data_IF_804957208604
#
_entry.id   IF_804957208604
#
_cell.length_a   1.000
_cell.length_b   1.000
_cell.length_c   1.000
_cell.angle_alpha   90.00
_cell.angle_beta   90.00
_cell.angle_gamma   90.00
#
_symmetry.space_group_name_H-M   'P 1'
#
loop_
_entity.id
_entity.type
_entity.pdbx_description
1 polymer ?
#
# COMPACT_ATOMS: atom_id res chain seq x y z
N UNK A 1 1.79 -64.93 -51.94
CA UNK A 1 0.40 -64.64 -51.40
C UNK A 1 0.65 -63.62 -49.83
N UNK A 2 0.53 -62.47 -50.29
CA UNK A 2 0.84 -61.46 -49.14
C UNK A 2 -0.28 -60.72 -49.00
N UNK A 3 -0.64 -60.63 -47.38
CA UNK A 3 -1.94 -60.06 -46.84
C UNK A 3 -1.41 -58.58 -46.26
N UNK A 4 -1.55 -57.86 -47.02
CA UNK A 4 -1.30 -56.23 -46.72
C UNK A 4 -2.27 -56.06 -45.57
N UNK A 5 -1.85 -55.82 -44.11
CA UNK A 5 -2.34 -54.94 -42.83
C UNK A 5 -2.59 -53.51 -43.36
N UNK A 6 -3.74 -53.09 -43.44
CA UNK A 6 -4.45 -51.78 -43.30
C UNK A 6 -4.34 -51.16 -41.91
N UNK A 7 -3.88 -50.11 -41.75
CA UNK A 7 -3.67 -49.27 -40.40
C UNK A 7 -4.74 -49.04 -39.84
N UNK A 8 -5.16 -49.15 -38.69
CA UNK A 8 -6.92 -48.46 -37.94
C UNK A 8 -6.40 -47.07 -37.70
N UNK A 9 -7.65 -46.60 -38.35
CA UNK A 9 -7.68 -44.90 -38.00
C UNK A 9 -7.73 -44.41 -36.91
N UNK A 10 -6.98 -43.81 -36.53
CA UNK A 10 -6.80 -43.02 -35.11
C UNK A 10 -8.25 -42.37 -35.13
N UNK A 11 -8.96 -41.82 -34.35
CA UNK A 11 -9.99 -41.16 -34.14
C UNK A 11 -9.36 -39.93 -33.55
N UNK A 12 -10.00 -38.42 -34.30
CA UNK A 12 -9.12 -37.39 -33.84
C UNK A 12 -9.62 -37.02 -32.29
N UNK A 13 -8.55 -36.95 -31.50
CA UNK A 13 -8.57 -36.60 -29.98
C UNK A 13 -9.98 -35.25 -29.98
N UNK A 14 -10.61 -35.04 -29.68
CA UNK A 14 -12.11 -34.19 -29.53
C UNK A 14 -11.36 -33.20 -28.42
N UNK A 15 -10.52 -32.20 -28.66
CA UNK A 15 -9.92 -30.93 -27.92
C UNK A 15 -11.42 -30.92 -26.98
N UNK A 16 -11.64 -30.44 -25.57
CA UNK A 16 -12.04 -30.27 -25.03
C UNK A 16 -12.19 -28.70 -24.90
N UNK A 17 -13.09 -28.12 -24.90
CA UNK A 17 -13.54 -26.74 -24.69
C UNK A 17 -12.82 -26.39 -23.34
N UNK A 18 -12.15 -25.74 -22.84
CA UNK A 18 -11.33 -25.30 -21.78
C UNK A 18 -12.51 -24.25 -21.26
N UNK A 19 -13.42 -24.62 -20.31
CA UNK A 19 -14.65 -23.85 -20.15
C UNK A 19 -13.84 -23.29 -19.02
N UNK A 20 -12.95 -22.66 -18.81
CA UNK A 20 -12.38 -21.24 -17.89
C UNK A 20 -14.01 -20.43 -17.68
N UNK A 21 -14.53 -20.98 -16.99
CA UNK A 21 -15.24 -19.98 -15.76
C UNK A 21 -14.92 -18.65 -15.67
N UNK A 22 -14.83 -17.75 -16.54
CA UNK A 22 -14.60 -16.27 -16.70
C UNK A 22 -15.45 -15.74 -15.74
N UNK A 23 -15.16 -15.47 -14.46
CA UNK A 23 -16.29 -15.01 -13.19
C UNK A 23 -15.94 -13.47 -14.08
N UNK A 24 -17.16 -13.33 -13.80
CA UNK A 24 -17.90 -11.82 -14.21
C UNK A 24 -17.40 -10.81 -13.74
N UNK A 25 -16.85 -9.70 -14.37
CA UNK A 25 -15.70 -9.16 -13.93
C UNK A 25 -16.40 -8.36 -13.13
N UNK A 26 -16.14 -7.82 -11.47
CA UNK A 26 -16.68 -6.99 -10.40
C UNK A 26 -17.17 -6.10 -10.67
N UNK A 27 -18.42 -6.22 -10.45
CA UNK A 27 -19.43 -4.62 -10.59
C UNK A 27 -18.69 -3.71 -10.20
N UNK A 28 -19.27 -2.13 -10.35
CA UNK A 28 -18.75 -0.89 -9.69
C UNK A 28 -19.25 -0.79 -8.33
N UNK A 29 -20.19 -1.24 -7.84
CA UNK A 29 -20.45 -1.50 -6.29
C UNK A 29 -19.61 -2.25 -5.61
N UNK A 30 -19.44 -3.34 -6.12
CA UNK A 30 -19.14 -4.42 -5.74
C UNK A 30 -17.38 -4.01 -5.39
N UNK A 31 -16.47 -3.13 -6.19
CA UNK A 31 -15.25 -2.67 -6.34
C UNK A 31 -15.25 -1.58 -5.22
N UNK A 32 -16.45 -0.65 -5.55
CA UNK A 32 -16.04 0.14 -3.81
C UNK A 32 -16.26 -0.40 -2.92
N UNK A 33 -16.98 -1.00 -2.72
CA UNK A 33 -17.79 -2.07 -0.90
C UNK A 33 -16.11 -2.63 -1.07
N UNK A 34 -15.31 -3.14 -1.47
CA UNK A 34 -14.28 -3.78 -1.43
C UNK A 34 -13.25 -3.25 -0.98
N UNK A 35 -13.15 -2.17 -1.68
CA UNK A 35 -11.81 -0.70 -1.14
C UNK A 35 -12.27 0.40 -0.78
N UNK A 36 -13.57 0.97 -0.66
CA UNK A 36 -13.62 2.48 0.10
C UNK A 36 -12.79 2.17 1.26
N UNK A 37 -12.98 1.06 2.16
CA UNK A 37 -12.53 0.96 3.34
C UNK A 37 -10.65 1.68 3.51
N UNK A 38 -10.33 0.76 2.72
CA UNK A 38 -8.76 0.62 2.61
C UNK A 38 -8.42 1.93 2.02
N UNK A 39 -8.86 2.53 1.11
CA UNK A 39 -8.68 3.84 0.32
C UNK A 39 -8.64 5.12 1.44
N UNK A 40 -9.93 5.22 2.04
CA UNK A 40 -10.43 6.20 2.71
C UNK A 40 -9.34 6.23 4.03
N UNK A 41 -8.89 5.08 4.63
CA UNK A 41 -7.75 5.10 5.71
C UNK A 41 -6.27 5.37 5.18
N UNK A 42 -6.16 5.29 4.09
CA UNK A 42 -4.91 5.36 3.51
C UNK A 42 -4.90 6.66 3.06
N UNK A 43 -5.67 7.61 2.13
CA UNK A 43 -5.96 9.40 2.15
C UNK A 43 -6.48 9.46 3.18
N UNK A 44 -6.59 9.41 4.63
CA UNK A 44 -6.40 9.87 5.70
C UNK A 44 -5.29 9.67 6.49
N UNK A 45 -4.66 8.79 6.26
CA UNK A 45 -3.39 8.82 7.31
C UNK A 45 -2.18 9.65 5.84
N UNK A 46 -2.48 10.15 5.00
CA UNK A 46 -1.68 11.25 3.75
C UNK A 46 -1.89 12.42 4.09
N UNK A 47 -3.64 13.01 4.34
CA UNK A 47 -3.59 14.07 4.43
C UNK A 47 -4.01 14.73 5.42
N UNK A 48 -4.28 13.82 6.50
CA UNK A 48 -4.46 14.41 7.82
C UNK A 48 -6.12 15.26 7.80
N UNK A 49 -6.87 15.24 7.53
CA UNK A 49 -8.40 15.73 7.34
C UNK A 49 -9.59 14.86 6.50
N UNK A 50 -10.13 14.56 6.93
CA UNK A 50 -11.45 13.79 6.66
C UNK A 50 -11.92 14.26 5.15
N UNK A 51 -12.41 15.66 5.36
CA UNK A 51 -13.11 16.32 4.26
C UNK A 51 -12.32 15.96 2.72
N UNK A 52 -10.76 16.31 2.93
CA UNK A 52 -9.85 15.98 1.79
C UNK A 52 -9.68 14.69 1.46
N UNK A 53 -9.78 13.57 2.53
CA UNK A 53 -9.81 12.14 2.13
C UNK A 53 -10.70 11.72 1.54
N UNK A 54 -12.17 12.09 1.83
CA UNK A 54 -13.65 11.85 1.28
C UNK A 54 -13.31 11.59 -0.23
N UNK A 55 -12.88 13.30 -0.57
CA UNK A 55 -12.58 13.84 -1.78
C UNK A 55 -11.69 13.20 -3.09
N UNK A 56 -10.48 12.40 -2.26
CA UNK A 56 -9.83 12.16 -2.70
C UNK A 56 -9.68 10.60 -3.10
N UNK A 57 -10.98 10.23 -2.42
CA UNK A 57 -11.29 8.69 -2.54
C UNK A 57 -12.56 8.70 -3.46
N UNK A 58 -13.21 9.62 -3.53
CA UNK A 58 -14.38 10.10 -4.54
C UNK A 58 -13.58 10.21 -5.98
N UNK A 59 -12.80 11.06 -5.98
CA UNK A 59 -11.67 11.10 -7.40
C UNK A 59 -11.43 10.03 -7.71
N UNK A 60 -11.05 9.13 -7.07
CA UNK A 60 -10.35 7.64 -7.32
C UNK A 60 -11.29 7.34 -7.69
N UNK A 61 -12.78 7.03 -7.36
CA UNK A 61 -13.87 6.08 -7.99
C UNK A 61 -14.28 6.63 -9.46
N UNK A 62 -14.25 8.10 -9.38
CA UNK A 62 -14.42 8.57 -10.53
C UNK A 62 -13.53 8.52 -11.33
N UNK A 63 -12.46 8.49 -11.29
CA UNK A 63 -11.33 8.05 -12.77
C UNK A 63 -11.46 6.24 -12.99
N UNK A 64 -11.75 5.83 -11.79
CA UNK A 64 -12.42 4.44 -11.96
C UNK A 64 -13.63 3.68 -12.85
N UNK A 65 -14.08 5.01 -12.51
CA UNK A 65 -15.63 4.90 -13.75
C UNK A 65 -15.54 5.01 -15.28
N UNK A 66 -14.35 5.92 -15.06
CA UNK A 66 -14.04 6.52 -16.29
C UNK A 66 -13.08 5.89 -17.07
N UNK A 67 -11.91 5.05 -16.42
CA UNK A 67 -11.27 4.45 -16.55
C UNK A 67 -10.57 2.87 -16.65
N UNK A 68 -11.36 2.51 -15.42
CA UNK A 68 -10.99 1.02 -15.52
C UNK A 68 -11.48 -0.02 -15.82
N UNK A 69 -12.14 -0.10 -17.04
CA UNK A 69 -12.86 -0.72 -17.76
C UNK A 69 -11.40 -0.90 -19.17
N UNK A 70 -10.55 -0.12 -18.99
CA UNK A 70 -8.91 -0.36 -19.55
C UNK A 70 -8.16 -1.43 -19.02
N UNK A 71 -8.41 -1.59 -17.79
CA UNK A 71 -7.61 -2.87 -17.10
C UNK A 71 -7.73 -4.00 -17.52
N UNK A 72 -6.98 -4.50 -18.09
CA UNK A 72 -7.06 -6.23 -18.44
C UNK A 72 -7.24 -7.34 -17.29
N UNK A 73 -6.47 -6.85 -16.58
CA UNK A 73 -6.14 -8.05 -15.06
C UNK A 73 -6.65 -7.11 -14.08
N UNK A 74 -7.48 -8.21 -14.08
CA UNK A 74 -8.64 -7.39 -12.61
C UNK A 74 -7.88 -7.63 -11.32
N UNK A 75 -6.70 -8.71 -11.08
CA UNK A 75 -5.63 -8.67 -9.92
C UNK A 75 -5.05 -7.06 -10.02
N UNK A 76 -4.54 -6.56 -10.52
CA UNK A 76 -4.21 -5.05 -10.41
C UNK A 76 -5.16 -3.74 -10.45
N UNK A 77 -6.53 -4.22 -10.26
CA UNK A 77 -7.34 -3.39 -9.32
C UNK A 77 -7.00 -2.34 -7.86
N UNK A 78 -6.61 -3.25 -7.35
CA UNK A 78 -6.28 -3.09 -6.08
C UNK A 78 -5.19 -1.77 -6.16
N UNK A 79 -4.26 -2.44 -6.92
CA UNK A 79 -3.02 -1.45 -7.20
C UNK A 79 -3.24 -0.21 -7.50
N UNK A 80 -4.04 -0.33 -9.02
CA UNK A 80 -4.69 0.73 -9.40
C UNK A 80 -5.61 2.42 -8.85
N UNK A 81 -6.06 1.46 -7.74
CA UNK A 81 -7.28 2.09 -7.19
C UNK A 81 -5.83 3.11 -6.56
N UNK A 82 -5.03 2.17 -5.49
CA UNK A 82 -3.88 3.11 -4.45
C UNK A 82 -2.65 4.09 -5.61
N UNK A 83 -2.43 3.60 -6.68
CA UNK A 83 -1.45 4.25 -7.47
C UNK A 83 -2.39 5.52 -8.14
N UNK A 84 -3.70 5.64 -8.24
CA UNK A 84 -4.41 6.59 -8.41
C UNK A 84 -5.00 7.47 -7.81
N UNK A 85 -5.45 7.33 -6.25
CA UNK A 85 -5.26 8.08 -5.01
C UNK A 85 -3.91 8.66 -4.51
N UNK A 86 -2.68 8.20 -4.81
CA UNK A 86 -1.77 8.63 -4.58
C UNK A 86 -0.77 9.88 -5.51
N UNK A 87 -1.40 9.52 -6.51
CA UNK A 87 -1.01 10.70 -7.52
C UNK A 87 -2.75 11.80 -7.57
N UNK A 88 -3.67 11.72 -7.29
CA UNK A 88 -4.61 12.83 -6.70
C UNK A 88 -4.01 13.77 -5.73
N UNK A 89 -3.42 12.83 -4.49
CA UNK A 89 -3.01 13.32 -3.26
C UNK A 89 -1.62 14.25 -3.98
N UNK A 90 -0.50 13.66 -4.37
CA UNK A 90 0.56 14.55 -4.90
C UNK A 90 0.02 15.83 -5.88
N UNK A 91 -0.89 15.83 -6.71
CA UNK A 91 -1.10 16.72 -7.23
C UNK A 91 -1.60 17.54 -6.91
N UNK A 92 -2.42 17.68 -5.75
CA UNK A 92 -3.40 18.57 -4.31
C UNK A 92 -2.14 18.72 -3.07
N UNK A 93 -1.41 18.44 -2.80
CA UNK A 93 -0.31 19.00 -2.00
C UNK A 93 0.84 19.99 -3.31
N UNK A 94 0.99 19.71 -4.24
CA UNK A 94 1.80 20.52 -5.32
C UNK A 94 0.72 21.66 -5.30
N UNK A 95 -0.34 21.27 -5.47
CA UNK A 95 -1.38 22.51 -5.54
C UNK A 95 -1.42 23.86 -4.62
N UNK A 96 -1.24 23.09 -3.35
CA UNK A 96 -1.29 23.45 -1.84
C UNK A 96 0.29 24.29 -1.99
N UNK A 97 0.92 23.31 -2.09
CA UNK A 97 2.44 23.99 -1.78
C UNK A 97 3.43 24.92 -2.86
N UNK A 98 2.19 25.65 -3.69
CA UNK A 98 2.30 26.29 -5.02
C UNK A 98 2.96 27.85 -3.80
N UNK A 99 3.25 27.67 -2.78
CA UNK A 99 3.88 28.87 -1.80
C UNK A 99 4.57 27.53 -0.71
N UNK A 100 6.24 27.97 -0.89
CA UNK A 100 7.27 27.24 -1.39
C UNK A 100 7.22 25.94 -1.05
N UNK A 101 7.99 25.42 -1.75
CA UNK A 101 9.18 24.37 -1.71
C UNK A 101 9.25 23.21 -0.50
N UNK A 102 8.35 21.80 -0.70
CA UNK A 102 9.02 20.69 -0.02
C UNK A 102 9.75 20.14 -1.12
N UNK A 103 10.67 20.30 -1.15
CA UNK A 103 11.96 19.88 -1.72
C UNK A 103 11.85 18.33 -1.19
N UNK A 104 11.47 17.43 -2.34
CA UNK A 104 11.47 15.93 -1.63
C UNK A 104 13.40 15.41 -2.28
N UNK A 105 13.61 15.83 -1.22
CA UNK A 105 15.23 15.29 -1.31
C UNK A 105 15.39 13.67 -1.73
N UNK A 106 15.30 13.32 -2.52
CA UNK A 106 16.27 11.73 -2.76
C UNK A 106 17.44 11.94 -1.76
N UNK A 107 16.85 10.97 -0.45
CA UNK A 107 18.13 10.64 0.35
C UNK A 107 18.62 9.27 0.06
N UNK A 108 20.23 9.45 -0.53
CA UNK A 108 20.91 8.53 -0.81
C UNK A 108 21.85 7.96 -0.31
N UNK A 109 21.50 7.33 1.26
CA UNK A 109 22.05 6.76 1.81
C UNK A 109 21.61 5.43 2.36
N UNK A 110 22.64 4.02 2.08
CA UNK A 110 22.49 3.05 3.18
C UNK A 110 21.43 2.24 3.11
N UNK A 111 21.51 1.14 2.43
CA UNK A 111 20.78 -0.16 2.30
C UNK A 111 21.47 -1.36 3.63
N UNK A 112 20.69 -1.14 4.94
CA UNK A 112 20.75 -2.18 5.63
C UNK A 112 19.88 -3.03 5.45
N UNK A 113 20.26 -4.48 5.61
CA UNK A 113 19.24 -5.87 5.13
C UNK A 113 18.20 -5.73 6.08
N UNK A 114 17.76 -7.19 6.03
CA UNK A 114 16.53 -7.19 6.70
C UNK A 114 16.65 -8.06 7.87
N UNK A 115 16.48 -7.14 8.97
CA UNK A 115 16.31 -7.33 10.33
C UNK A 115 15.48 -8.00 10.86
N UNK A 116 15.45 -9.58 11.21
CA UNK A 116 14.55 -10.47 11.72
C UNK A 116 13.65 -9.92 13.16
N UNK A 117 12.46 -10.31 12.81
CA UNK A 117 11.47 -10.24 13.96
C UNK A 117 11.90 -9.10 15.13
N UNK A 118 10.95 -8.42 14.86
CA UNK A 118 10.09 -7.28 16.07
C UNK A 118 9.99 -8.33 17.42
N UNK A 119 10.13 -8.23 18.43
CA UNK A 119 9.39 -8.33 19.31
C UNK A 119 8.17 -7.67 19.42
N UNK A 120 7.22 -7.58 19.59
CA UNK A 120 5.47 -6.95 19.40
C UNK A 120 5.65 -6.18 20.71
N UNK A 121 5.84 -4.86 20.43
CA UNK A 121 5.53 -4.09 22.11
C UNK A 121 3.74 -4.18 22.01
N UNK A 122 2.70 -3.84 23.06
CA UNK A 122 1.68 -3.91 23.22
C UNK A 122 1.26 -2.03 22.44
N UNK A 123 1.98 -2.06 21.61
CA UNK A 123 1.05 -0.64 21.00
C UNK A 123 -0.04 -0.43 20.79
N UNK A 124 -0.77 0.21 21.52
CA UNK A 124 -1.98 0.41 21.34
C UNK A 124 -2.64 1.28 20.04
N UNK A 125 -3.67 0.83 19.37
CA UNK A 125 -3.90 1.25 18.17
C UNK A 125 -4.03 2.90 17.87
N UNK A 126 -4.26 4.08 19.20
CA UNK A 126 -4.48 4.99 19.00
C UNK A 126 -2.35 5.89 19.31
N UNK A 127 -1.77 5.40 19.83
CA UNK A 127 -0.40 5.91 19.53
C UNK A 127 0.28 4.89 18.18
N UNK A 128 0.06 4.22 18.12
CA UNK A 128 0.80 3.24 16.65
C UNK A 128 0.06 4.54 15.83
N UNK A 129 -1.49 5.06 15.63
CA UNK A 129 -1.63 6.42 14.52
C UNK A 129 -1.12 7.69 14.89
N UNK A 130 -1.12 7.78 16.72
CA UNK A 130 -0.31 9.19 16.59
C UNK A 130 1.43 9.18 15.70
N UNK A 131 2.03 7.80 16.22
CA UNK A 131 3.49 7.42 15.84
C UNK A 131 3.40 7.78 14.21
N UNK A 132 2.67 6.91 13.25
CA UNK A 132 2.78 7.21 11.82
C UNK A 132 2.25 8.35 11.48
N UNK A 133 1.46 9.62 11.99
CA UNK A 133 0.92 10.78 11.50
C UNK A 133 2.56 11.71 12.21
N UNK A 134 3.24 11.53 12.74
CA UNK A 134 4.82 11.67 12.82
C UNK A 134 5.56 11.88 11.68
N UNK A 135 5.42 10.39 10.63
CA UNK A 135 6.11 10.36 9.87
C UNK A 135 5.82 11.61 8.78
N UNK A 136 7.12 11.72 8.17
CA UNK A 136 6.99 12.19 6.83
C UNK A 136 5.97 11.77 5.73
N UNK A 137 5.52 12.11 5.09
CA UNK A 137 4.67 11.15 3.59
C UNK A 137 5.44 9.99 3.05
N UNK A 138 6.69 10.45 2.73
CA UNK A 138 7.37 9.80 1.82
C UNK A 138 8.16 8.30 2.50
N UNK A 139 8.02 8.03 4.06
CA UNK A 139 8.27 7.04 4.63
C UNK A 139 6.40 6.77 5.18
N UNK A 140 6.20 7.68 5.16
CA UNK A 140 4.66 6.53 5.75
C UNK A 140 3.87 5.99 4.87
N UNK A 141 3.90 6.56 3.69
CA UNK A 141 3.03 5.72 2.14
C UNK A 141 3.53 4.43 2.13
N UNK A 142 5.08 4.10 1.79
CA UNK A 142 4.92 3.03 2.01
C UNK A 142 4.85 1.84 3.32
N UNK A 143 5.05 2.19 4.12
CA UNK A 143 4.82 2.05 5.18
C UNK A 143 3.48 1.32 5.52
N UNK A 144 2.43 2.37 5.17
CA UNK A 144 0.84 1.99 4.93
C UNK A 144 1.01 0.96 4.02
N UNK A 145 1.23 1.36 2.74
CA UNK A 145 0.96 0.57 1.77
C UNK A 145 1.26 -0.70 1.56
N UNK A 146 2.47 -1.48 2.33
CA UNK A 146 2.94 -2.60 2.94
C UNK A 146 2.47 -3.21 3.95
N UNK A 147 2.47 -2.48 5.06
CA UNK A 147 1.66 -3.25 6.03
C UNK A 147 -0.01 -3.25 6.62
N UNK A 148 -0.73 -2.32 6.04
CA UNK A 148 -1.99 -2.32 5.98
C UNK A 148 -2.41 -2.91 4.85
N UNK A 149 -1.91 -2.59 3.92
CA UNK A 149 -2.26 -2.76 2.73
C UNK A 149 -2.03 -3.95 2.02
N UNK A 150 -0.67 -4.71 2.31
CA UNK A 150 -0.46 -5.90 2.12
C UNK A 150 0.37 -5.70 0.20
N UNK A 151 0.80 -4.70 0.04
CA UNK A 151 1.22 -4.83 -1.19
C UNK A 151 2.75 -4.83 -1.51
N UNK A 152 2.88 -5.95 -2.37
CA UNK A 152 4.43 -6.36 -2.64
C UNK A 152 5.29 -5.00 -3.24
N UNK A 153 6.21 -5.13 -3.02
CA UNK A 153 7.34 -4.12 -3.26
C UNK A 153 7.62 -3.73 -4.39
N UNK A 154 7.31 -4.37 -5.69
CA UNK A 154 6.45 -4.16 -6.75
C UNK A 154 5.42 -3.63 -6.91
N UNK A 155 5.09 -3.46 -6.50
CA UNK A 155 3.25 -2.99 -6.66
C UNK A 155 3.46 -0.98 -5.69
N UNK A 156 3.89 -1.58 -4.69
CA UNK A 156 4.26 0.06 -4.18
C UNK A 156 5.35 0.73 -4.80
N UNK A 157 6.24 0.29 -5.39
CA UNK A 157 7.36 0.78 -6.66
C UNK A 157 6.42 1.43 -7.66
N UNK A 158 5.21 0.96 -8.68
CA UNK A 158 4.66 1.54 -9.35
C UNK A 158 3.57 2.43 -8.76
N UNK A 159 3.00 2.03 -7.64
CA UNK A 159 2.18 2.99 -6.82
C UNK A 159 2.79 4.41 -6.81
N UNK A 160 4.17 4.56 -5.99
CA UNK A 160 4.80 5.76 -5.36
C UNK A 160 5.49 6.06 -7.09
N UNK A 161 5.63 5.50 -8.10
CA UNK A 161 6.59 5.84 -9.00
C UNK A 161 8.07 6.19 -9.15
N UNK A 162 8.67 4.97 -7.88
CA UNK A 162 9.80 5.08 -7.75
C UNK A 162 10.73 3.73 -7.81
N UNK A 163 12.08 3.07 -7.86
CA UNK A 163 12.53 2.28 -8.22
C UNK A 163 12.12 1.40 -6.71
N UNK A 164 11.85 0.03 -7.48
CA UNK A 164 11.79 -0.95 -6.08
C UNK A 164 12.72 -0.84 -4.83
N UNK A 165 14.32 -0.67 -5.14
CA UNK A 165 15.40 -0.24 -4.25
C UNK A 165 15.22 0.92 -3.21
N UNK A 166 14.37 1.94 -3.87
CA UNK A 166 13.72 3.16 -3.43
C UNK A 166 12.78 2.56 -1.99
N UNK A 167 12.20 1.59 -2.84
CA UNK A 167 10.57 1.29 -1.47
C UNK A 167 11.12 0.21 -0.49
N UNK A 168 12.48 -0.44 -0.61
CA UNK A 168 13.25 -0.91 -0.01
C UNK A 168 14.03 -0.28 1.34
N UNK A 169 14.60 0.91 0.64
CA UNK A 169 15.32 1.48 1.41
C UNK A 169 14.36 2.28 2.05
N UNK A 170 13.33 3.11 1.73
CA UNK A 170 11.48 3.62 2.50
C UNK A 170 11.97 3.50 3.46
N UNK A 171 11.30 2.07 3.29
CA UNK A 171 10.67 1.11 4.37
C UNK A 171 11.37 0.91 5.81
N UNK A 172 13.02 0.46 5.31
CA UNK A 172 13.93 0.34 6.48
C UNK A 172 13.70 1.62 7.29
N UNK A 173 13.94 2.66 6.84
CA UNK A 173 14.17 4.14 7.32
C UNK A 173 12.64 4.40 8.14
N UNK A 174 11.79 4.20 7.44
CA UNK A 174 10.71 4.37 8.12
C UNK A 174 10.29 3.49 9.25
N UNK A 175 11.22 2.11 9.52
CA UNK A 175 10.78 1.18 10.83
C UNK A 175 11.65 2.01 11.50
N UNK A 176 12.75 2.17 11.35
CA UNK A 176 13.69 2.99 12.25
C UNK A 176 13.07 4.43 12.91
N UNK A 177 12.68 4.43 11.80
CA UNK A 177 12.17 6.42 12.86
C UNK A 177 10.62 5.72 13.21
N UNK A 178 10.25 5.08 12.82
CA UNK A 178 8.55 4.80 13.51
C UNK A 178 8.94 4.13 14.96
N UNK A 179 10.29 3.32 15.17
CA UNK A 179 10.61 2.82 16.59
C UNK A 179 10.62 3.86 17.19
N UNK A 180 11.73 4.69 16.54
CA UNK A 180 11.89 5.69 17.52
C UNK A 180 10.61 6.87 18.36
N UNK A 181 9.88 7.06 17.06
CA UNK A 181 8.73 8.09 17.28
C UNK A 181 8.09 6.96 18.96
N UNK A 182 7.77 5.79 18.63
CA UNK A 182 7.00 5.10 19.90
C UNK A 182 8.09 5.26 20.89
N UNK A 183 8.80 5.20 20.50
CA UNK A 183 9.83 5.15 22.40
C UNK A 183 9.51 6.45 22.98
N UNK A 184 9.52 7.54 22.13
CA UNK A 184 9.44 8.86 23.05
C UNK A 184 7.98 9.03 23.34
N UNK A 185 7.42 8.30 22.46
CA UNK A 185 6.03 8.55 23.60
C UNK A 185 5.66 7.83 24.57
N UNK A 186 6.18 6.25 24.59
CA UNK A 186 6.50 5.54 25.53
C UNK A 186 6.94 6.55 26.87
N UNK A 187 8.33 7.08 26.72
CA UNK A 187 8.59 7.56 27.57
C UNK A 187 8.01 9.01 27.74
N UNK A 188 7.21 9.57 26.79
CA UNK A 188 6.55 11.09 27.41
C UNK A 188 5.16 10.56 27.96
N UNK A 189 4.48 9.34 27.77
CA UNK A 189 3.16 8.56 28.93
C UNK A 189 3.46 8.12 30.05
N UNK A 190 5.10 8.05 30.32
CA UNK A 190 4.95 6.98 31.53
C UNK A 190 4.98 8.21 32.42
N UNK A 191 4.55 7.93 33.77
CA UNK A 191 4.13 8.81 34.68
C UNK A 191 5.36 8.87 35.50
N UNK A 192 6.31 9.71 35.78
CA UNK A 192 7.44 10.42 36.20
C UNK A 192 6.89 9.99 37.77
N UNK A 193 7.50 8.90 38.25
CA UNK A 193 7.13 8.23 39.40
C UNK A 193 8.61 8.50 40.33
N UNK A 194 9.20 9.44 40.26
CA UNK A 194 10.31 9.94 41.15
C UNK A 194 10.17 9.48 42.14
N UNK A 195 9.90 8.79 43.08
CA UNK A 195 9.86 7.84 44.05
C UNK A 195 11.05 8.68 44.71
N UNK A 196 11.66 9.82 45.23
CA UNK A 196 12.22 10.39 46.00
C UNK A 196 12.72 9.58 47.91
N UNK A 197 12.90 8.36 47.48
CA UNK A 197 13.50 7.89 48.21
C UNK A 197 14.49 8.81 49.41
N UNK A 198 13.50 9.32 49.98
CA UNK A 198 14.29 10.40 51.35
C UNK A 198 14.90 8.78 52.33
N UNK A 199 16.01 8.85 52.58
CA UNK A 199 16.84 7.98 53.59
C UNK A 199 16.84 8.78 55.11
N UNK A 200 16.56 7.96 56.20
CA UNK A 200 16.37 8.28 57.47
C UNK A 200 17.85 8.82 58.16
#
# INVERSE_FOLDING_TARGET
>A
MEIALQPVFAAPATARPDLRVTEPAPSFQQIVDAHYPGLHRFALSMCRREDVAEDLVQQTFLQWARKGHTLRDGSKVKTWLFTTLYREWLGQARREARHPEIEFEPDLHGVSGPEEGMPEPHVDSATLHAALERLDPGHRAPLVLFYLKELSYRDIADTLGVPIGTVMSRLSRAKDRLRSILRSLQEDGAPSNILTMTRP
#
